data_IF_715602756587
#
_entry.id   IF_715602756587
#
_cell.length_a   1.000
_cell.length_b   1.000
_cell.length_c   1.000
_cell.angle_alpha   90.00
_cell.angle_beta   90.00
_cell.angle_gamma   90.00
#
_symmetry.space_group_name_H-M   'P 1'
#
loop_
_entity.id
_entity.type
_entity.pdbx_description
1 polymer ?
#
# COMPACT_ATOMS: atom_id res chain seq x y z
N UNK A 1 -1.82 -18.81 3.93
CA UNK A 1 -0.53 -18.08 5.05
C UNK A 1 -0.95 -18.30 6.59
N UNK A 2 0.33 -18.70 7.31
CA UNK A 2 0.29 -18.24 8.58
C UNK A 2 0.65 -17.10 8.93
N UNK A 3 0.25 -17.00 10.49
CA UNK A 3 0.63 -15.68 10.94
C UNK A 3 2.20 -15.31 11.37
N UNK A 4 2.90 -16.55 11.47
CA UNK A 4 4.56 -16.70 11.29
C UNK A 4 4.81 -16.18 10.04
N UNK A 5 4.17 -16.53 8.44
CA UNK A 5 4.34 -16.22 7.57
C UNK A 5 4.04 -14.76 7.10
N UNK A 6 3.26 -14.24 7.50
CA UNK A 6 2.71 -12.95 7.25
C UNK A 6 3.94 -11.81 8.51
N UNK A 7 4.40 -12.28 9.42
CA UNK A 7 5.37 -11.49 9.86
C UNK A 7 6.71 -11.44 9.23
N UNK A 8 7.20 -12.97 8.73
CA UNK A 8 8.22 -12.92 7.72
C UNK A 8 7.79 -11.80 6.35
N UNK A 9 6.98 -11.61 6.24
CA UNK A 9 6.63 -10.93 5.28
C UNK A 9 6.71 -9.22 5.52
N UNK A 10 6.13 -8.78 6.52
CA UNK A 10 6.73 -8.02 6.76
C UNK A 10 8.21 -7.39 7.22
N UNK A 11 8.83 -8.01 7.97
CA UNK A 11 9.65 -8.00 8.05
C UNK A 11 10.81 -7.90 6.60
N UNK A 12 9.98 -8.73 5.66
CA UNK A 12 11.05 -8.79 4.37
C UNK A 12 10.79 -7.59 3.96
N UNK A 13 9.36 -7.11 3.36
CA UNK A 13 8.93 -6.44 2.43
C UNK A 13 8.89 -4.55 3.10
N UNK A 14 8.15 -4.40 4.39
CA UNK A 14 7.41 -3.23 4.52
C UNK A 14 8.50 -2.10 4.25
N UNK A 15 9.85 -1.81 4.06
CA UNK A 15 10.68 -0.97 4.26
C UNK A 15 10.53 -0.62 2.55
N UNK A 16 11.02 -2.20 1.67
CA UNK A 16 10.72 -2.06 0.33
C UNK A 16 9.74 -1.28 -0.03
N UNK A 17 8.61 -2.02 0.40
CA UNK A 17 7.14 -1.45 -0.12
C UNK A 17 6.82 0.20 0.03
N UNK A 18 7.17 0.93 1.71
CA UNK A 18 7.53 1.96 2.05
C UNK A 18 8.06 2.79 0.49
N UNK A 19 9.56 2.59 0.65
CA UNK A 19 10.10 3.16 -0.25
C UNK A 19 9.34 3.23 -1.82
N UNK A 20 9.03 2.26 -2.52
CA UNK A 20 8.06 1.97 -3.53
C UNK A 20 7.32 3.16 -3.74
N UNK A 21 6.51 3.51 -2.67
CA UNK A 21 5.10 3.99 -2.75
C UNK A 21 6.10 5.37 -2.88
N UNK A 22 6.94 5.56 -1.73
CA UNK A 22 6.94 7.04 -1.14
C UNK A 22 7.72 7.95 -2.18
N UNK A 23 8.58 7.00 -3.37
CA UNK A 23 8.97 7.04 -4.80
C UNK A 23 7.99 8.30 -5.51
N UNK A 24 6.82 7.38 -5.74
CA UNK A 24 5.67 7.68 -6.13
C UNK A 24 4.62 8.73 -5.68
N UNK A 25 4.34 8.81 -4.76
CA UNK A 25 3.42 9.57 -3.66
C UNK A 25 4.47 10.87 -3.42
N UNK A 26 5.76 10.42 -2.42
CA UNK A 26 6.68 11.85 -2.62
C UNK A 26 5.83 12.33 -1.28
N UNK A 27 5.26 11.92 -0.44
CA UNK A 27 4.16 12.27 0.68
C UNK A 27 4.60 11.22 1.55
N UNK A 28 5.43 11.17 2.55
CA UNK A 28 5.59 9.94 3.39
C UNK A 28 4.42 9.24 4.86
N UNK A 29 3.89 10.45 5.32
CA UNK A 29 2.40 10.27 5.63
C UNK A 29 1.52 9.02 4.61
N UNK A 30 1.32 9.77 3.87
CA UNK A 30 0.43 8.46 2.92
C UNK A 30 1.35 7.64 2.41
N UNK A 31 2.51 7.46 1.95
CA UNK A 31 3.23 6.14 1.70
C UNK A 31 3.28 5.14 3.01
N UNK A 32 3.26 5.72 4.73
CA UNK A 32 3.26 4.72 5.45
C UNK A 32 1.52 4.06 5.38
N UNK A 33 0.64 4.85 5.14
CA UNK A 33 -0.94 4.77 5.23
C UNK A 33 -1.04 3.44 4.36
N UNK A 34 -0.59 3.79 2.98
CA UNK A 34 -0.62 2.53 1.39
C UNK A 34 -0.08 1.66 2.45
N UNK A 35 1.10 1.54 2.84
CA UNK A 35 1.76 0.69 3.24
C UNK A 35 0.73 -0.59 4.34
N UNK A 36 0.80 0.03 5.33
CA UNK A 36 -0.17 0.11 6.44
C UNK A 36 -1.86 -0.99 5.75
N UNK A 37 -2.20 -0.02 4.92
CA UNK A 37 -3.56 -0.35 3.92
C UNK A 37 -3.16 -2.08 3.20
N UNK A 38 -1.77 -1.96 2.71
CA UNK A 38 -1.49 -2.63 1.96
C UNK A 38 -1.76 -4.30 2.81
N UNK A 39 -0.97 -4.15 4.01
CA UNK A 39 -1.06 -5.49 5.17
C UNK A 39 -2.36 -5.71 5.83
N UNK A 40 -3.07 -4.98 6.00
CA UNK A 40 -4.32 -5.00 6.47
C UNK A 40 -5.22 -5.91 4.97
N UNK A 41 -5.11 -5.55 4.15
CA UNK A 41 -5.21 -6.28 3.40
C UNK A 41 -4.88 -7.53 3.21
N UNK A 42 -3.53 -7.51 3.29
CA UNK A 42 -2.88 -9.38 3.46
C UNK A 42 -3.66 -9.92 5.02
N UNK A 43 -3.38 -9.43 5.75
CA UNK A 43 -4.01 -9.70 7.21
C UNK A 43 -5.74 -10.46 6.95
N UNK A 44 -6.49 -9.73 6.74
CA UNK A 44 -7.84 -10.66 6.06
C UNK A 44 -7.76 -11.42 5.28
N UNK A 45 -6.98 -11.65 3.74
CA UNK A 45 -6.38 -12.57 2.97
C UNK A 45 -5.54 -13.86 3.80
N UNK A 46 -5.14 -13.81 4.98
CA UNK A 46 -4.36 -14.34 5.49
C UNK A 46 -4.34 -16.02 5.18
N UNK A 47 -5.66 -16.17 5.16
CA UNK A 47 -5.70 -18.38 4.70
C UNK A 47 -5.52 -18.28 3.21
N UNK A 48 -6.26 -17.29 2.56
CA UNK A 48 -6.21 -17.24 1.15
C UNK A 48 -4.96 -16.61 -0.17
N UNK A 49 -4.10 -16.31 0.99
CA UNK A 49 -2.27 -15.95 -0.01
C UNK A 49 -1.68 -16.91 0.11
N UNK A 50 -1.08 -17.33 -0.64
CA UNK A 50 -0.03 -18.09 -0.26
C UNK A 50 1.04 -17.51 -0.23
N UNK A 51 2.13 -18.45 0.80
CA UNK A 51 3.39 -17.23 1.11
C UNK A 51 4.56 -16.98 -0.10
N UNK A 52 4.42 -18.24 -1.05
CA UNK A 52 5.01 -17.94 -2.45
C UNK A 52 4.62 -16.78 -3.15
N UNK A 53 3.27 -16.31 -2.72
CA UNK A 53 2.51 -14.72 -3.65
C UNK A 53 2.41 -13.71 -3.42
N UNK A 54 3.00 -13.99 -2.02
CA UNK A 54 2.79 -12.71 -0.83
C UNK A 54 3.45 -11.23 -1.61
N UNK A 55 4.59 -11.67 -2.07
CA UNK A 55 5.32 -10.48 -2.11
C UNK A 55 4.86 -9.69 -3.97
N UNK A 56 4.28 -10.73 -4.73
CA UNK A 56 3.21 -10.17 -5.66
C UNK A 56 2.00 -9.69 -5.10
N UNK A 57 1.73 -10.14 -4.49
CA UNK A 57 0.16 -9.51 -3.59
C UNK A 57 0.05 -8.65 -2.99
N UNK A 58 1.25 -7.95 -1.99
CA UNK A 58 1.49 -6.55 -1.67
C UNK A 58 2.00 -5.69 -2.66
N UNK A 59 3.00 -5.89 -3.62
CA UNK A 59 3.33 -5.01 -4.41
C UNK A 59 2.04 -4.24 -5.08
N UNK A 60 1.32 -5.19 -5.92
CA UNK A 60 0.11 -5.27 -6.39
C UNK A 60 -1.22 -4.42 -5.85
N UNK A 61 -1.20 -4.70 -4.54
CA UNK A 61 -2.39 -4.14 -3.58
C UNK A 61 -1.99 -2.92 -3.21
N UNK A 62 -0.75 -2.56 -3.16
CA UNK A 62 -0.03 -1.32 -2.55
C UNK A 62 -0.01 -0.27 -3.86
N UNK A 63 0.20 -0.98 -5.05
CA UNK A 63 -0.13 -0.17 -6.48
C UNK A 63 -1.01 0.15 -6.95
N UNK A 64 -2.10 -0.47 -6.97
CA UNK A 64 -3.87 0.01 -6.90
C UNK A 64 -3.90 1.19 -5.90
N UNK A 65 -3.70 0.49 -4.62
CA UNK A 65 -4.00 1.90 -3.05
C UNK A 65 -3.54 3.05 -3.67
N UNK A 66 -2.43 2.79 -3.99
CA UNK A 66 -1.52 4.73 -4.68
C UNK A 66 -2.30 5.19 -5.49
N UNK A 67 -2.61 4.47 -6.65
CA UNK A 67 -3.61 4.93 -7.48
C UNK A 67 -4.76 5.56 -7.24
N UNK A 68 -5.72 4.89 -6.48
CA UNK A 68 -6.80 5.94 -5.79
C UNK A 68 -6.50 6.52 -4.76
N UNK A 69 -5.80 6.85 -3.95
CA UNK A 69 -5.09 7.87 -3.25
C UNK A 69 -5.11 9.73 -4.24
N UNK A 70 -3.63 8.79 -5.39
CA UNK A 70 -3.69 10.60 -6.26
C UNK A 70 -4.58 10.70 -7.28
N UNK A 71 -5.86 9.60 -7.45
CA UNK A 71 -6.77 10.34 -7.70
C UNK A 71 -7.92 10.93 -6.58
N UNK A 72 -7.77 10.40 -5.90
CA UNK A 72 -8.48 11.24 -4.51
C UNK A 72 -7.82 12.37 -4.35
N UNK A 73 -6.61 12.49 -4.37
CA UNK A 73 -5.87 14.23 -3.74
C UNK A 73 -5.87 15.28 -5.57
N UNK A 74 -6.04 14.38 -6.54
CA UNK A 74 -6.55 15.29 -7.87
C UNK A 74 -7.78 15.69 -7.74
N UNK A 75 -8.56 15.31 -7.37
CA UNK A 75 -10.27 15.63 -7.30
C UNK A 75 -10.31 16.47 -6.41
N UNK A 76 -9.73 16.95 -5.18
CA UNK A 76 -9.65 17.38 -4.43
C UNK A 76 -9.04 19.11 -4.63
N UNK A 77 -7.84 18.74 -5.07
CA UNK A 77 -7.22 20.23 -6.30
C UNK A 77 -8.08 20.48 -7.05
N UNK A 78 -8.84 20.08 -8.10
CA UNK A 78 -9.79 20.42 -9.01
C UNK A 78 -11.18 21.09 -8.31
N UNK A 79 -11.31 20.38 -7.23
CA UNK A 79 -12.80 21.26 -6.29
C UNK A 79 -12.56 22.08 -5.71
N UNK A 80 -11.52 22.70 -5.72
CA UNK A 80 -11.32 23.75 -4.66
C UNK A 80 -11.25 25.26 -5.52
N UNK A 81 -12.64 26.04 -5.30
CA UNK A 81 -12.56 27.70 -5.87
C UNK A 81 -11.79 28.07 -5.71
N UNK A 82 -10.98 28.36 -4.64
CA UNK A 82 -9.90 29.19 -4.64
C UNK A 82 -8.61 28.95 -5.46
N UNK A 83 -8.57 28.23 -6.37
CA UNK A 83 -7.76 28.24 -7.16
C UNK A 83 -7.76 28.37 -8.95
N UNK A 84 -9.19 29.44 -8.90
CA UNK A 84 -9.00 29.41 -10.29
C UNK A 84 -9.02 31.02 -10.08
#
# INVERSE_FOLDING_TARGET
>A
MTVEEYNRAVDAYADNLFRFVLKNLKNEAMAADVVQDTFEKLWVKLEDVSGLKVKTYLFTSAYHTMIDYIRKEKRYADADPATL
#
